data_IF_567611355047
#
_entry.id   IF_567611355047
#
_cell.length_a   1.000
_cell.length_b   1.000
_cell.length_c   1.000
_cell.angle_alpha   90.00
_cell.angle_beta   90.00
_cell.angle_gamma   90.00
#
_symmetry.space_group_name_H-M   'P 1'
#
loop_
_entity.id
_entity.type
_entity.pdbx_description
1 polymer ?
#
# COMPACT_ATOMS: atom_id res chain seq x y z
N UNK A 1 10.50 1.93 26.47
CA UNK A 1 9.78 1.87 27.60
C UNK A 1 8.85 2.03 28.10
N UNK A 2 7.71 1.12 27.82
CA UNK A 2 5.89 1.82 28.18
C UNK A 2 6.12 1.09 29.71
N UNK A 3 6.34 2.13 30.54
CA UNK A 3 5.71 1.54 32.35
C UNK A 3 5.54 2.60 33.29
N UNK A 4 4.50 2.86 32.65
CA UNK A 4 3.52 4.59 33.62
C UNK A 4 2.26 3.92 34.34
N UNK A 5 2.14 3.31 35.35
CA UNK A 5 1.34 2.99 36.20
C UNK A 5 0.37 4.46 36.84
N UNK A 6 -0.43 4.57 36.52
CA UNK A 6 -1.29 5.08 36.98
C UNK A 6 -0.59 6.36 38.11
N UNK A 7 -0.01 7.40 37.89
CA UNK A 7 -0.09 8.92 38.07
C UNK A 7 -1.05 10.13 37.90
N UNK A 8 -1.93 10.24 38.93
CA UNK A 8 -3.48 11.32 39.18
C UNK A 8 -2.56 12.56 38.65
N UNK A 9 -2.39 12.65 37.67
CA UNK A 9 -1.62 14.05 36.51
C UNK A 9 -2.58 14.22 35.79
N UNK A 10 -2.49 15.59 35.57
CA UNK A 10 -3.33 15.81 34.15
C UNK A 10 -2.84 15.12 32.82
N UNK A 11 -3.86 14.59 31.86
CA UNK A 11 -3.84 13.82 30.79
C UNK A 11 -2.64 14.16 29.58
N UNK A 12 -1.26 13.42 29.33
CA UNK A 12 -0.14 14.45 28.66
C UNK A 12 -0.91 14.42 27.07
N UNK A 13 0.00 16.03 26.64
CA UNK A 13 -0.90 16.23 25.26
C UNK A 13 -1.28 15.11 24.10
N UNK A 14 -0.36 14.05 24.48
CA UNK A 14 -0.58 13.15 23.02
C UNK A 14 -1.76 11.75 23.37
N UNK A 15 -1.82 12.13 25.28
CA UNK A 15 -3.32 11.20 25.94
C UNK A 15 -4.26 12.06 24.91
N UNK A 16 -4.75 13.42 25.16
CA UNK A 16 -5.75 13.91 25.19
C UNK A 16 -6.08 13.67 23.67
N UNK A 17 -5.28 14.42 23.07
CA UNK A 17 -5.12 13.43 21.37
C UNK A 17 -5.56 12.45 20.78
N UNK A 18 -5.42 11.26 21.92
CA UNK A 18 -5.54 9.81 21.52
C UNK A 18 -7.13 10.04 22.07
N UNK A 19 -7.56 10.34 23.11
CA UNK A 19 -8.95 10.38 23.48
C UNK A 19 -9.46 11.19 22.25
N UNK A 20 -9.15 12.47 22.27
CA UNK A 20 -11.04 13.28 20.82
C UNK A 20 -10.76 11.98 19.91
N UNK A 21 -9.50 11.97 19.24
CA UNK A 21 -9.16 10.36 18.52
C UNK A 21 -9.94 9.29 18.50
N UNK A 22 -10.56 8.79 19.67
CA UNK A 22 -10.96 7.78 19.91
C UNK A 22 -12.82 7.84 19.97
N UNK A 23 -13.07 9.26 20.43
CA UNK A 23 -14.50 10.28 20.82
C UNK A 23 -15.01 10.21 18.93
N UNK A 24 -14.09 10.73 18.29
CA UNK A 24 -13.91 10.53 16.89
C UNK A 24 -14.53 9.70 15.97
N UNK A 25 -13.79 8.39 16.46
CA UNK A 25 -13.73 7.25 15.89
C UNK A 25 -15.69 6.57 16.59
N UNK A 26 -16.16 6.65 17.50
CA UNK A 26 -17.13 6.29 17.99
C UNK A 26 -18.06 7.11 17.30
N UNK A 27 -18.17 8.32 17.28
CA UNK A 27 -19.32 9.36 16.28
C UNK A 27 -18.94 9.01 15.14
N UNK A 28 -17.91 8.23 14.33
CA UNK A 28 -18.06 8.19 13.16
C UNK A 28 -18.54 6.70 12.81
N UNK A 29 -18.58 5.93 13.89
CA UNK A 29 -19.03 3.95 14.02
C UNK A 29 -20.99 4.51 14.47
N UNK A 30 -21.12 5.60 15.11
CA UNK A 30 -22.49 5.45 15.21
C UNK A 30 -23.70 5.87 14.21
N UNK A 31 -22.80 5.97 13.08
CA UNK A 31 -23.48 5.90 11.31
C UNK A 31 -24.45 5.21 11.59
N UNK A 32 -25.59 5.61 10.23
CA UNK A 32 -26.41 4.44 9.65
C UNK A 32 -25.92 2.98 9.21
N UNK A 33 -26.02 1.70 8.98
CA UNK A 33 -25.27 0.54 9.29
C UNK A 33 -24.97 0.36 7.53
N UNK A 34 -25.46 1.33 6.41
CA UNK A 34 -24.83 1.41 5.21
C UNK A 34 -23.51 1.85 5.38
N UNK A 35 -22.89 2.81 6.69
CA UNK A 35 -21.56 3.27 6.22
C UNK A 35 -20.75 2.38 6.83
N UNK A 36 -21.03 1.15 7.52
CA UNK A 36 -19.86 0.23 7.61
C UNK A 36 -19.65 -0.24 6.74
N UNK A 37 -20.85 -0.85 6.30
CA UNK A 37 -20.15 -1.48 4.52
C UNK A 37 -19.33 -0.30 3.80
N UNK A 38 -19.50 0.78 3.54
CA UNK A 38 -19.12 1.63 2.99
C UNK A 38 -17.44 1.94 3.16
N UNK A 39 -17.34 2.03 4.22
CA UNK A 39 -15.92 2.10 5.27
C UNK A 39 -14.83 0.97 4.90
N UNK A 40 -15.74 -0.20 5.01
CA UNK A 40 -15.07 -1.59 5.00
C UNK A 40 -14.39 -1.71 3.17
N UNK A 41 -15.68 -1.10 2.81
CA UNK A 41 -15.38 -1.58 0.83
C UNK A 41 -14.34 -0.48 0.85
N UNK A 42 -14.14 0.83 1.11
CA UNK A 42 -12.92 1.90 1.04
C UNK A 42 -11.52 1.45 1.51
N UNK A 43 -11.40 0.64 2.86
CA UNK A 43 -10.24 0.12 3.24
C UNK A 43 -9.30 -0.79 2.73
N UNK A 44 -10.67 -1.49 2.05
CA UNK A 44 -10.19 -2.77 1.02
C UNK A 44 -9.69 -2.40 0.09
N UNK A 45 -10.20 -1.65 -0.47
CA UNK A 45 -9.91 -1.05 -1.85
C UNK A 45 -8.64 -0.12 -2.00
N UNK A 46 -8.57 0.50 -0.88
CA UNK A 46 -7.24 1.34 -0.62
C UNK A 46 -6.19 0.50 0.12
N UNK A 47 -5.98 -1.17 0.18
CA UNK A 47 -5.48 -1.81 0.61
C UNK A 47 -4.14 -1.93 0.22
N UNK A 48 -2.46 -1.32 0.31
CA UNK A 48 -1.26 -1.27 -0.66
C UNK A 48 -1.25 -2.11 -1.60
N UNK A 49 -1.82 -3.37 -1.58
CA UNK A 49 -1.49 -4.70 -2.28
C UNK A 49 -2.44 -4.54 -3.53
N UNK A 50 -3.58 -3.48 -3.22
CA UNK A 50 -4.39 -3.02 -4.69
C UNK A 50 -2.87 -2.28 -5.62
N UNK A 51 -2.28 -1.35 -4.80
CA UNK A 51 -1.46 -0.68 -5.63
C UNK A 51 -0.58 -1.78 -6.74
N UNK A 52 -0.71 -3.02 -6.29
CA UNK A 52 0.42 -3.88 -6.94
C UNK A 52 -0.32 -4.38 -7.75
N UNK A 53 -1.35 -5.12 -7.43
CA UNK A 53 -2.64 -5.46 -8.15
C UNK A 53 -3.40 -4.82 -8.91
N UNK A 54 -3.89 -3.71 -8.63
CA UNK A 54 -4.73 -2.84 -9.69
C UNK A 54 -4.62 -2.01 -10.35
N UNK A 55 -3.83 -0.78 -9.32
CA UNK A 55 -3.59 0.67 -9.97
C UNK A 55 -1.92 -0.01 -11.03
N UNK A 56 -1.13 -0.51 -10.68
CA UNK A 56 0.04 -0.87 -11.41
C UNK A 56 -0.41 -1.50 -12.97
N UNK A 57 -1.14 -2.36 -13.08
CA UNK A 57 -1.92 -3.03 -14.09
C UNK A 57 -2.27 -2.14 -15.34
N UNK A 58 -3.39 -1.39 -14.30
CA UNK A 58 -3.92 -0.24 -15.06
C UNK A 58 -3.07 0.42 -15.76
N UNK A 59 -2.46 1.39 -14.88
CA UNK A 59 -1.49 2.77 -15.71
C UNK A 59 -0.94 2.27 -16.29
N UNK A 60 -0.05 0.76 -16.26
CA UNK A 60 0.46 0.34 -17.35
C UNK A 60 -0.08 0.43 -18.62
N UNK A 61 -0.73 -0.36 -19.20
CA UNK A 61 -1.49 -0.77 -19.86
C UNK A 61 -2.01 0.95 -20.87
N UNK A 62 -2.59 1.73 -19.77
CA UNK A 62 -2.84 3.04 -20.41
C UNK A 62 -1.75 4.20 -20.58
N UNK A 63 -0.52 3.75 -20.20
CA UNK A 63 0.88 4.79 -20.23
C UNK A 63 2.28 3.50 -19.36
N UNK A 64 2.82 3.49 -20.25
CA UNK A 64 4.08 2.45 -19.12
C UNK A 64 4.56 2.82 -18.93
N UNK A 65 5.21 4.41 -19.00
CA UNK A 65 5.43 5.07 -18.00
C UNK A 65 5.10 5.54 -16.70
N UNK A 66 3.62 6.05 -16.55
CA UNK A 66 2.75 6.04 -15.33
C UNK A 66 3.22 5.00 -14.82
N UNK A 67 2.34 3.60 -15.28
CA UNK A 67 2.47 2.39 -14.73
C UNK A 67 3.78 1.97 -13.86
N UNK A 68 4.92 2.23 -14.29
CA UNK A 68 6.13 2.40 -13.84
C UNK A 68 6.57 2.94 -12.70
N UNK A 69 5.68 4.62 -13.13
CA UNK A 69 5.91 5.28 -11.35
C UNK A 69 5.00 4.89 -10.44
N UNK A 70 3.76 4.11 -10.69
CA UNK A 70 3.00 3.76 -9.48
C UNK A 70 3.63 2.59 -9.01
N UNK A 71 4.20 2.05 -9.65
CA UNK A 71 4.68 0.61 -8.83
C UNK A 71 5.86 1.05 -8.23
N UNK A 72 7.05 1.79 -8.54
CA UNK A 72 7.94 2.34 -7.99
C UNK A 72 8.03 2.87 -7.09
N UNK A 73 6.91 4.45 -6.96
CA UNK A 73 6.78 5.31 -6.32
C UNK A 73 5.90 4.05 -4.97
N UNK A 74 4.87 3.24 -5.28
CA UNK A 74 4.25 2.91 -4.65
C UNK A 74 5.48 1.73 -3.59
N UNK A 75 6.15 1.16 -4.34
CA UNK A 75 6.97 -0.18 -3.54
C UNK A 75 8.11 0.84 -2.68
N UNK A 76 8.76 2.15 -3.06
CA UNK A 76 9.60 3.12 -2.17
C UNK A 76 8.77 3.61 -1.00
N UNK A 77 7.26 3.89 -1.43
CA UNK A 77 6.84 4.38 -0.11
C UNK A 77 6.24 3.95 0.63
N UNK A 78 5.86 2.15 0.10
CA UNK A 78 5.73 1.52 1.88
C UNK A 78 6.72 0.90 2.37
N UNK A 79 8.08 0.43 1.80
CA UNK A 79 8.97 -0.23 2.64
C UNK A 79 9.31 1.68 3.56
N UNK A 80 9.79 2.62 2.56
CA UNK A 80 9.54 3.76 3.69
C UNK A 80 8.61 4.00 5.16
N UNK A 81 7.69 3.53 4.92
CA UNK A 81 6.00 3.50 5.76
C UNK A 81 6.98 2.26 6.68
N UNK A 82 7.27 1.27 6.37
CA UNK A 82 7.74 0.38 7.36
C UNK A 82 8.88 0.85 8.15
N UNK A 83 9.92 1.41 7.91
CA UNK A 83 11.18 2.23 7.89
C UNK A 83 10.61 3.24 9.38
N UNK A 84 9.42 4.39 8.62
CA UNK A 84 8.97 5.18 9.64
C UNK A 84 8.36 4.56 10.97
N UNK A 85 7.60 3.29 10.85
CA UNK A 85 7.20 2.55 11.85
C UNK A 85 7.94 2.40 12.83
N UNK A 86 9.46 1.74 12.56
CA UNK A 86 10.17 1.18 13.62
C UNK A 86 11.27 2.28 14.27
N UNK A 87 11.05 3.48 14.17
CA UNK A 87 11.35 4.78 14.39
C UNK A 87 10.05 5.52 15.57
N UNK A 88 8.94 5.88 14.94
CA UNK A 88 7.97 6.76 15.29
C UNK A 88 6.74 6.06 15.81
N UNK A 89 6.97 3.89 16.27
CA UNK A 89 6.18 3.61 17.10
C UNK A 89 4.69 3.87 16.75
N UNK A 90 4.19 4.64 17.46
CA UNK A 90 2.49 4.91 17.29
C UNK A 90 1.33 4.02 17.69
N UNK A 91 0.45 4.06 18.48
CA UNK A 91 -0.24 3.57 19.02
C UNK A 91 -1.36 3.22 18.55
N UNK A 92 -2.17 2.57 18.74
CA UNK A 92 -3.00 1.95 17.72
C UNK A 92 -4.48 2.66 18.34
N UNK A 93 -6.01 2.61 18.07
CA UNK A 93 -6.88 2.61 18.91
C UNK A 93 -7.45 1.84 19.45
N UNK A 94 -7.42 0.45 18.55
CA UNK A 94 -7.88 -0.31 19.48
C UNK A 94 -7.47 -1.46 20.33
N UNK A 95 -6.00 -1.13 20.59
CA UNK A 95 -5.30 -1.67 21.44
C UNK A 95 -5.26 -0.14 22.74
N UNK A 96 -4.71 0.87 22.38
CA UNK A 96 -4.53 2.15 22.89
C UNK A 96 -6.20 2.31 24.16
N UNK A 97 -7.53 2.12 23.61
CA UNK A 97 -8.36 2.15 24.31
C UNK A 97 -8.46 1.74 25.41
N UNK A 98 -7.97 0.49 25.62
CA UNK A 98 -8.10 -0.24 26.56
C UNK A 98 -6.66 -0.38 27.38
N UNK A 99 -5.52 -0.54 26.79
CA UNK A 99 -4.57 0.07 27.74
C UNK A 99 -4.38 1.41 28.28
N UNK A 100 -4.82 2.50 28.06
CA UNK A 100 -5.25 3.41 28.79
C UNK A 100 -6.10 3.63 29.75
N UNK A 101 -6.41 2.25 30.22
CA UNK A 101 -8.00 2.34 30.72
C UNK A 101 -9.02 3.64 30.71
N UNK A 102 -8.85 3.95 29.48
CA UNK A 102 -10.21 5.01 28.90
C UNK A 102 -10.99 4.41 29.35
N UNK A 103 -11.51 2.68 28.68
CA UNK A 103 -12.76 1.92 29.16
C UNK A 103 -13.77 1.58 30.36
N UNK A 104 -12.81 1.77 31.46
CA UNK A 104 -12.86 1.68 32.54
C UNK A 104 -13.44 3.38 33.11
N UNK A 105 -13.11 4.24 32.67
CA UNK A 105 -13.28 5.50 33.03
C UNK A 105 -14.31 6.08 32.29
N UNK A 106 -14.61 5.64 31.20
CA UNK A 106 -15.64 6.37 30.57
C UNK A 106 -16.70 4.85 30.02
N UNK A 107 -17.91 5.41 29.25
CA UNK A 107 -18.43 4.52 28.62
C UNK A 107 -18.00 4.65 27.23
N UNK A 108 -17.94 4.21 26.83
CA UNK A 108 -16.89 4.33 25.25
C UNK A 108 -17.78 2.88 24.50
N UNK A 109 -18.70 3.06 23.40
CA UNK A 109 -18.97 1.77 22.41
C UNK A 109 -18.41 1.93 20.85
N UNK A 110 -17.01 1.02 20.94
CA UNK A 110 -16.55 1.10 19.44
C UNK A 110 -16.37 -0.45 19.49
N UNK A 111 -16.55 -0.73 18.47
CA UNK A 111 -16.71 -2.03 17.06
C UNK A 111 -15.24 -2.20 16.37
N UNK A 112 -14.37 -3.22 16.75
CA UNK A 112 -13.89 -4.02 15.73
C UNK A 112 -14.23 -4.62 14.74
N UNK A 113 -13.49 -4.75 13.87
CA UNK A 113 -14.05 -5.54 12.47
C UNK A 113 -12.82 -6.50 11.79
N UNK A 114 -13.02 -7.31 11.13
CA UNK A 114 -11.66 -8.04 10.61
C UNK A 114 -10.26 -7.03 10.27
N UNK A 115 -10.84 -6.19 9.51
CA UNK A 115 -9.58 -5.40 9.31
C UNK A 115 -8.78 -3.96 9.61
N UNK A 116 -9.54 -4.34 11.43
CA UNK A 116 -9.19 -3.79 12.41
C UNK A 116 -7.93 -4.20 13.09
N UNK A 117 -7.42 -5.32 13.04
CA UNK A 117 -6.40 -6.02 13.84
C UNK A 117 -4.98 -5.82 13.12
N UNK A 118 -4.58 -4.69 12.77
CA UNK A 118 -2.97 -4.44 12.48
C UNK A 118 -1.71 -4.72 12.85
N UNK A 119 -0.99 -5.93 13.04
CA UNK A 119 -0.32 -6.30 13.78
C UNK A 119 1.39 -5.67 13.89
N UNK A 120 1.76 -4.30 12.73
CA UNK A 120 2.87 -3.00 13.07
C UNK A 120 2.27 -2.18 13.82
N UNK A 121 2.78 -1.24 14.05
CA UNK A 121 2.65 0.19 14.75
C UNK A 121 1.99 1.43 13.83
N UNK A 122 1.10 1.51 14.68
CA UNK A 122 -0.03 2.86 13.99
C UNK A 122 0.54 4.40 13.32
N UNK A 123 2.04 4.48 13.56
CA UNK A 123 2.89 5.72 12.91
C UNK A 123 3.57 5.47 12.03
N UNK A 124 3.65 6.72 10.45
CA UNK A 124 2.42 6.92 9.99
C UNK A 124 1.03 6.13 9.11
N UNK A 125 -0.14 6.31 8.76
CA UNK A 125 -1.20 5.55 8.12
C UNK A 125 0.04 5.35 7.07
N UNK A 126 -0.17 3.40 6.70
CA UNK A 126 0.62 3.01 5.29
C UNK A 126 -0.29 3.15 4.30
N UNK A 127 -1.85 2.82 4.40
CA UNK A 127 -3.01 3.23 3.39
C UNK A 127 -2.98 4.52 2.62
N UNK A 128 -2.54 5.26 3.77
CA UNK A 128 -3.00 6.98 3.25
C UNK A 128 -1.50 7.21 2.81
N UNK A 129 -0.35 7.04 3.45
CA UNK A 129 0.74 7.24 2.67
C UNK A 129 1.28 6.36 0.96
N UNK A 130 0.78 5.18 1.39
CA UNK A 130 0.91 4.64 -0.14
C UNK A 130 0.39 4.89 -1.51
N UNK A 131 -1.10 4.94 -0.55
CA UNK A 131 -2.13 5.08 -2.00
C UNK A 131 -1.95 6.51 -2.33
N UNK A 132 -1.76 7.77 -1.53
CA UNK A 132 -1.16 8.88 -1.55
C UNK A 132 0.17 9.41 -2.90
N UNK A 133 0.79 8.40 -2.40
CA UNK A 133 2.23 8.40 -3.41
C UNK A 133 2.43 7.94 -4.69
N UNK A 134 1.63 6.25 -4.28
CA UNK A 134 1.43 5.58 -5.63
C UNK A 134 0.47 6.31 -6.74
N UNK A 135 -1.00 7.03 -6.12
CA UNK A 135 -1.83 7.35 -7.30
C UNK A 135 -0.88 8.72 -7.92
N UNK A 136 -0.23 9.74 -7.29
CA UNK A 136 0.49 11.01 -8.05
C UNK A 136 0.35 10.87 -9.32
N UNK A 137 0.97 9.92 -9.92
CA UNK A 137 1.70 10.09 -11.00
C UNK A 137 0.87 9.74 -12.26
N UNK A 138 -0.27 9.33 -11.67
CA UNK A 138 -1.67 8.90 -12.78
C UNK A 138 -2.78 10.18 -12.17
N UNK A 139 -2.59 10.82 -11.51
CA UNK A 139 -3.52 12.00 -10.89
C UNK A 139 -2.63 13.06 -11.71
N UNK A 140 -1.45 13.54 -11.89
CA UNK A 140 -0.43 14.14 -12.56
C UNK A 140 -0.95 14.06 -14.05
N UNK A 141 -0.89 12.68 -14.99
CA UNK A 141 -0.91 12.20 -16.05
C UNK A 141 -2.41 13.03 -16.82
N UNK A 142 -3.34 12.44 -15.66
CA UNK A 142 -4.79 12.52 -15.74
C UNK A 142 -5.08 13.97 -15.67
N UNK A 143 -4.17 15.02 -15.18
CA UNK A 143 -4.54 16.58 -15.23
C UNK A 143 -3.93 17.04 -16.34
N UNK A 144 -2.81 16.62 -17.04
CA UNK A 144 -2.14 16.76 -18.24
C UNK A 144 -3.18 16.49 -19.22
N UNK A 145 -3.65 15.33 -19.58
CA UNK A 145 -4.86 14.45 -20.67
C UNK A 145 -5.89 15.64 -20.62
N UNK A 146 -6.40 15.93 -19.24
CA UNK A 146 -7.49 17.37 -18.93
C UNK A 146 -7.03 18.50 -19.74
N UNK A 147 -5.77 19.06 -19.32
CA UNK A 147 -5.52 20.36 -20.03
C UNK A 147 -5.24 20.22 -21.20
N UNK A 148 -4.85 19.19 -21.92
CA UNK A 148 -5.07 19.54 -23.47
C UNK A 148 -6.26 19.16 -23.78
N UNK A 149 -7.16 18.93 -23.51
CA UNK A 149 -8.75 18.73 -24.05
C UNK A 149 -9.44 19.46 -23.83
N UNK A 150 -9.71 20.51 -22.34
CA UNK A 150 -10.32 21.34 -21.89
C UNK A 150 -9.37 22.89 -21.30
N UNK A 151 -10.24 23.98 -22.02
CA UNK A 151 -9.60 25.36 -20.92
C UNK A 151 -10.21 25.61 -19.84
N UNK A 152 -11.17 24.43 -19.40
CA UNK A 152 -11.85 24.88 -18.10
C UNK A 152 -10.74 24.35 -16.93
N UNK A 153 -11.18 25.37 -16.29
CA UNK A 153 -10.23 25.44 -14.72
C UNK A 153 -10.36 23.83 -13.77
N UNK A 154 -11.77 24.01 -13.84
CA UNK A 154 -12.83 22.91 -13.08
C UNK A 154 -12.46 21.34 -13.65
N UNK A 155 -12.05 21.05 -15.18
CA UNK A 155 -11.75 19.92 -15.54
C UNK A 155 -10.42 19.35 -15.30
N UNK A 156 -9.65 20.55 -15.73
CA UNK A 156 -8.39 20.42 -15.43
C UNK A 156 -8.07 19.83 -14.02
N UNK A 157 -8.51 20.81 -12.61
CA UNK A 157 -8.39 20.40 -11.37
C UNK A 157 -9.11 18.94 -10.87
N UNK A 158 -10.05 18.79 -11.58
CA UNK A 158 -11.64 17.21 -11.21
C UNK A 158 -9.93 16.16 -11.01
N UNK A 159 -8.79 15.96 -11.41
CA UNK A 159 -8.40 14.63 -10.87
C UNK A 159 -7.57 14.95 -9.89
N UNK A 160 -7.19 16.15 -9.03
CA UNK A 160 -6.65 16.29 -8.02
C UNK A 160 -7.66 16.36 -6.59
N UNK A 161 -8.80 17.04 -7.69
CA UNK A 161 -10.49 17.14 -6.37
C UNK A 161 -10.34 15.70 -6.19
N UNK A 162 -10.70 14.64 -6.95
CA UNK A 162 -10.65 12.89 -6.65
C UNK A 162 -10.08 12.37 -6.43
N UNK A 163 -8.90 12.37 -6.35
CA UNK A 163 -7.30 12.40 -5.28
C UNK A 163 -7.61 12.53 -4.37
N UNK A 164 -7.95 13.76 -3.72
CA UNK A 164 -8.34 14.49 -2.27
C UNK A 164 -9.35 13.91 -1.76
N UNK A 165 -10.26 13.46 -2.36
CA UNK A 165 -11.39 13.28 -1.92
C UNK A 165 -11.34 11.30 -1.33
N UNK A 166 -10.56 11.03 -2.55
CA UNK A 166 -10.03 9.53 -2.03
C UNK A 166 -9.34 9.58 -0.83
N UNK A 167 -8.23 10.31 -1.06
CA UNK A 167 -7.53 9.93 0.51
C UNK A 167 -7.93 10.52 1.93
N UNK A 168 -9.17 11.35 1.83
CA UNK A 168 -9.91 12.17 3.19
C UNK A 168 -11.06 10.70 3.39
N UNK A 169 -11.40 9.89 2.02
CA UNK A 169 -12.35 8.61 2.46
C UNK A 169 -11.65 7.60 2.89
N UNK A 170 -9.98 7.44 2.37
CA UNK A 170 -9.43 6.66 3.04
C UNK A 170 -8.97 7.16 4.42
N UNK A 171 -8.77 8.02 4.70
CA UNK A 171 -8.39 8.57 5.87
C UNK A 171 -9.59 8.25 7.19
N UNK A 172 -10.71 8.62 6.45
CA UNK A 172 -12.17 8.23 7.21
C UNK A 172 -12.23 7.22 7.77
N UNK A 173 -11.89 6.23 6.71
CA UNK A 173 -12.45 5.13 7.25
C UNK A 173 -11.28 4.06 7.35
N UNK A 174 -10.00 4.73 8.25
CA UNK A 174 -8.81 4.02 8.96
C UNK A 174 -9.38 4.66 10.36
N UNK A 175 -9.76 5.48 10.29
CA UNK A 175 -9.80 5.68 11.81
C UNK A 175 -11.66 5.14 12.20
N UNK A 176 -12.41 4.72 11.35
CA UNK A 176 -13.77 4.34 11.49
C UNK A 176 -13.51 2.69 12.12
N UNK A 177 -12.30 2.25 11.36
CA UNK A 177 -12.18 0.92 12.06
C UNK A 177 -11.40 0.40 13.00
N UNK A 178 -10.64 1.55 13.69
CA UNK A 178 -9.95 2.02 15.19
C UNK A 178 -8.27 1.80 14.38
N UNK A 179 -7.62 1.44 13.13
CA UNK A 179 -6.97 1.27 12.72
C UNK A 179 -5.49 1.89 13.39
N UNK A 180 -6.44 3.69 13.00
CA UNK A 180 -5.48 4.37 12.99
C UNK A 180 -5.92 6.10 13.69
N UNK A 181 -5.26 6.69 14.49
CA UNK A 181 -5.68 7.78 15.01
C UNK A 181 -6.21 9.31 13.90
N UNK A 182 -6.77 10.28 13.89
CA UNK A 182 -6.21 11.55 12.87
C UNK A 182 -5.63 11.65 12.53
N UNK A 183 -4.38 11.92 13.28
CA UNK A 183 -3.02 12.54 13.23
C UNK A 183 -2.22 11.43 12.39
N UNK A 184 -2.22 10.08 12.58
CA UNK A 184 -1.51 9.72 11.56
C UNK A 184 -2.05 9.46 10.34
N UNK A 185 -3.30 9.55 10.20
CA UNK A 185 -3.62 9.12 8.74
C UNK A 185 -3.39 10.62 8.38
N UNK A 186 -3.27 11.56 8.91
CA UNK A 186 -2.95 13.27 8.18
C UNK A 186 -1.68 13.39 8.43
N UNK A 187 -0.61 12.75 8.99
CA UNK A 187 1.26 12.66 8.70
C UNK A 187 1.30 11.72 7.07
N UNK A 188 0.31 10.38 7.33
CA UNK A 188 0.89 9.64 6.15
C UNK A 188 0.14 10.14 4.83
N UNK A 189 -0.67 10.50 4.76
CA UNK A 189 -1.42 11.57 3.40
C UNK A 189 -0.43 12.75 3.35
N UNK A 190 0.18 13.35 4.17
CA UNK A 190 1.28 14.62 3.60
C UNK A 190 2.49 13.83 3.45
N UNK A 191 3.27 12.87 3.88
CA UNK A 191 4.09 12.08 3.50
C UNK A 191 3.92 11.41 2.27
N UNK A 192 2.63 10.62 1.97
CA UNK A 192 2.66 10.06 0.74
C UNK A 192 2.50 11.08 -0.78
N UNK A 193 1.58 12.15 -0.39
CA UNK A 193 1.41 13.26 -1.43
C UNK A 193 3.24 13.92 -1.65
N UNK A 194 4.05 14.15 -0.98
CA UNK A 194 5.50 14.83 -0.88
C UNK A 194 6.06 13.84 -1.38
N UNK A 195 6.02 12.26 -0.89
CA UNK A 195 7.10 11.01 -1.49
C UNK A 195 6.46 11.06 -3.67
N UNK A 196 4.94 11.49 -4.01
CA UNK A 196 4.62 11.31 -4.74
C UNK A 196 5.30 12.44 -5.61
N UNK A 197 4.83 13.83 -5.51
CA UNK A 197 5.66 14.70 -6.14
C UNK A 197 7.21 14.34 -6.33
N UNK A 198 7.37 14.17 -5.06
CA UNK A 198 9.36 14.55 -5.21
C UNK A 198 9.51 13.18 -6.01
N UNK A 199 9.27 12.68 -6.10
CA UNK A 199 9.99 10.73 -6.76
C UNK A 199 9.32 10.77 -7.90
N UNK A 200 8.48 11.29 -8.17
CA UNK A 200 8.01 10.93 -10.43
C UNK A 200 9.14 11.52 -11.14
N UNK A 201 9.63 12.37 -10.96
CA UNK A 201 10.64 13.01 -11.76
C UNK A 201 11.85 11.85 -11.74
N UNK A 202 12.10 10.85 -10.88
CA UNK A 202 13.30 9.65 -10.80
C UNK A 202 12.68 8.75 -10.85
N UNK A 203 11.53 8.26 -11.69
CA UNK A 203 10.67 6.88 -12.08
C UNK A 203 11.85 6.83 -13.27
N UNK A 204 12.55 5.46 -12.76
CA UNK A 204 13.72 4.29 -13.47
C UNK A 204 13.07 3.85 -14.67
N UNK A 205 12.42 4.47 -15.27
CA UNK A 205 11.86 3.25 -16.34
C UNK A 205 12.49 3.23 -17.14
N UNK A 206 13.75 3.45 -17.76
CA UNK A 206 15.07 3.18 -18.73
C UNK A 206 16.35 2.84 -17.47
N UNK A 207 16.20 2.25 -16.66
CA UNK A 207 17.13 1.52 -16.25
C UNK A 207 17.23 0.03 -16.09
N UNK A 208 18.69 -0.12 -16.41
CA UNK A 208 19.02 -1.80 -16.75
C UNK A 208 18.69 -2.75 -15.64
N UNK A 209 18.42 -4.23 -15.77
CA UNK A 209 18.00 -5.13 -15.06
C UNK A 209 18.34 -5.41 -13.81
N UNK A 210 20.15 -4.84 -13.89
CA UNK A 210 21.05 -4.82 -13.14
C UNK A 210 20.72 -3.54 -11.68
N UNK A 211 19.77 -2.38 -11.68
CA UNK A 211 19.60 -1.50 -11.16
C UNK A 211 18.36 -2.15 -10.76
N UNK A 212 17.70 -2.25 -11.05
CA UNK A 212 16.37 -2.92 -10.28
C UNK A 212 16.55 -4.41 -8.88
N UNK A 213 17.44 -5.03 -9.74
CA UNK A 213 17.92 -6.19 -8.62
C UNK A 213 18.81 -5.57 -7.91
N UNK A 214 19.87 -4.42 -7.61
CA UNK A 214 20.94 -3.55 -6.63
C UNK A 214 19.37 -3.01 -6.06
N UNK A 215 18.46 -2.77 -6.61
CA UNK A 215 17.47 -1.52 -5.46
C UNK A 215 16.74 -2.66 -5.11
N UNK A 216 16.28 -3.82 -5.10
CA UNK A 216 15.64 -5.08 -3.94
C UNK A 216 16.71 -5.26 -2.99
N UNK A 217 17.86 -5.75 -3.38
CA UNK A 217 18.83 -6.04 -2.94
C UNK A 217 19.33 -5.23 -1.47
N UNK A 218 19.05 -3.83 -2.25
CA UNK A 218 19.71 -2.34 -1.38
C UNK A 218 18.12 -2.10 -0.23
N UNK A 219 16.85 -2.53 -0.56
CA UNK A 219 15.74 -2.25 0.61
C UNK A 219 15.74 -3.88 1.32
N UNK A 220 16.19 -4.47 0.50
CA UNK A 220 16.48 -5.60 1.93
C UNK A 220 17.29 -5.96 2.71
N UNK A 221 18.45 -5.50 2.35
CA UNK A 221 19.98 -5.55 3.01
C UNK A 221 19.50 -4.02 4.36
N UNK A 222 19.41 -2.63 3.66
CA UNK A 222 18.65 -1.50 4.54
C UNK A 222 17.85 -1.87 5.79
N UNK A 223 16.88 -2.81 5.23
CA UNK A 223 15.90 -3.46 5.94
C UNK A 223 16.18 -4.41 6.99
N UNK A 224 17.19 -5.05 6.64
CA UNK A 224 17.91 -6.37 7.83
C UNK A 224 18.76 -5.68 8.62
N UNK A 225 19.15 -4.62 8.03
CA UNK A 225 20.37 -3.88 9.01
C UNK A 225 19.74 -2.85 9.92
N UNK A 226 18.61 -1.78 9.70
CA UNK A 226 17.43 -1.08 10.19
C UNK A 226 16.96 -1.89 11.76
N UNK A 227 16.25 -3.34 11.08
CA UNK A 227 15.89 -4.24 12.18
C UNK A 227 16.34 -4.15 13.22
N UNK A 228 18.06 -5.05 12.67
CA UNK A 228 19.11 -5.27 13.72
C UNK A 228 19.75 -4.14 14.52
N UNK A 229 19.65 -3.20 14.00
CA UNK A 229 20.48 -1.82 14.56
C UNK A 229 19.11 -1.20 15.83
N UNK A 230 17.72 -1.69 15.34
CA UNK A 230 16.73 -1.11 16.41
C UNK A 230 16.94 -1.94 17.31
N UNK A 231 16.79 -3.06 17.24
CA UNK A 231 17.03 -4.66 18.41
C UNK A 231 18.23 -4.31 19.02
N UNK A 232 19.52 -4.03 18.52
CA UNK A 232 20.57 -3.78 19.29
C UNK A 232 20.47 -2.21 20.36
N UNK A 233 19.72 -1.71 19.84
CA UNK A 233 19.31 -0.68 20.58
C UNK A 233 18.31 -0.44 22.07
N UNK A 234 18.41 -2.47 22.06
CA UNK A 234 17.51 -2.62 23.18
C UNK A 234 15.79 -1.99 23.02
N UNK A 235 15.04 -2.23 21.80
CA UNK A 235 13.97 -1.99 21.26
C UNK A 235 12.67 -2.75 21.14
N UNK A 236 12.32 -3.66 21.89
CA UNK A 236 11.34 -4.71 21.50
C UNK A 236 10.78 -4.16 20.31
N UNK A 237 10.96 -5.35 18.83
CA UNK A 237 10.08 -4.67 17.50
C UNK A 237 8.69 -5.18 17.96
N UNK A 238 8.57 -6.33 18.33
CA UNK A 238 7.37 -7.31 18.17
C UNK A 238 6.71 -6.81 19.06
N UNK A 239 6.84 -5.49 19.89
CA UNK A 239 5.66 -4.91 20.93
C UNK A 239 4.21 -4.68 20.77
N UNK A 240 4.21 -4.38 19.56
CA UNK A 240 3.04 -4.13 18.87
C UNK A 240 2.04 -5.24 18.26
N UNK A 241 2.69 -6.03 18.02
CA UNK A 241 2.22 -7.44 17.45
C UNK A 241 1.54 -8.27 19.04
N UNK A 242 2.08 -7.77 19.97
CA UNK A 242 1.47 -8.50 21.48
C UNK A 242 0.54 -7.77 21.70
N UNK A 243 0.66 -6.35 21.71
CA UNK A 243 -0.99 -5.58 21.96
C UNK A 243 -1.54 -5.91 20.92
N UNK A 244 -1.98 -6.10 19.80
CA UNK A 244 -2.69 -6.52 18.74
C UNK A 244 -3.07 -7.51 19.02
N UNK A 245 -2.17 -8.78 19.57
CA UNK A 245 -2.53 -9.94 19.90
C UNK A 245 -3.83 -10.39 21.58
N UNK A 246 -3.09 -9.51 22.24
CA UNK A 246 -3.90 -9.21 23.38
C UNK A 246 -5.54 -8.71 23.56
N UNK A 247 -5.58 -7.14 22.23
CA UNK A 247 -6.86 -6.79 22.19
C UNK A 247 -7.35 -6.82 20.86
N UNK A 248 -7.04 -7.93 20.19
CA UNK A 248 -8.03 -8.11 19.16
C UNK A 248 -9.37 -8.91 19.45
N UNK A 249 -10.29 -8.25 18.97
CA UNK A 249 -11.38 -9.37 19.83
C UNK A 249 -11.44 -10.55 18.62
N UNK A 250 -10.82 -11.05 18.30
CA UNK A 250 -11.21 -12.09 17.26
C UNK A 250 -9.73 -12.61 17.00
N UNK A 251 -9.04 -13.13 17.28
CA UNK A 251 -7.48 -13.62 17.13
C UNK A 251 -7.14 -14.36 15.22
N UNK A 252 -8.51 -14.85 15.00
CA UNK A 252 -8.69 -15.33 13.54
C UNK A 252 -8.09 -13.93 12.30
N UNK A 253 -8.34 -12.73 13.10
CA UNK A 253 -8.46 -11.49 12.24
C UNK A 253 -6.95 -10.78 12.67
N UNK A 254 -6.50 -11.56 13.20
CA UNK A 254 -4.33 -11.27 13.44
C UNK A 254 -3.95 -11.81 11.66
N UNK A 255 -3.53 -10.96 10.96
CA UNK A 255 -3.23 -11.12 9.40
C UNK A 255 -1.73 -10.83 9.67
N UNK A 256 -0.86 -12.07 9.07
CA UNK A 256 0.60 -12.24 8.52
C UNK A 256 1.20 -10.64 8.19
N UNK A 257 0.02 -10.40 6.93
CA UNK A 257 0.67 -9.98 5.65
C UNK A 257 0.60 -8.11 6.19
N UNK A 258 0.66 -7.92 7.58
CA UNK A 258 0.11 -6.89 8.39
C UNK A 258 1.52 -6.51 8.67
N UNK A 259 2.49 -6.86 9.05
CA UNK A 259 3.23 -7.37 9.96
C UNK A 259 4.75 -6.72 8.82
N UNK A 260 5.86 -5.90 9.42
CA UNK A 260 6.64 -5.49 8.58
C UNK A 260 7.63 -6.06 7.71
N UNK A 261 8.35 -7.27 7.67
CA UNK A 261 8.31 -7.95 6.97
C UNK A 261 7.71 -8.71 5.87
N UNK A 262 6.57 -8.46 6.18
CA UNK A 262 5.31 -9.16 4.90
C UNK A 262 5.14 -7.66 3.53
N UNK A 263 5.37 -6.59 3.83
CA UNK A 263 5.70 -5.34 2.80
C UNK A 263 6.96 -5.74 2.77
N UNK A 264 8.17 -5.86 3.01
CA UNK A 264 9.81 -5.64 2.64
C UNK A 264 9.67 -7.04 1.28
N UNK A 265 9.09 -7.95 1.96
CA UNK A 265 8.66 -9.38 1.24
C UNK A 265 7.99 -8.97 -0.35
N UNK A 266 6.91 -7.85 -0.62
CA UNK A 266 6.46 -7.45 -1.35
C UNK A 266 7.02 -6.46 -2.08
N UNK A 267 7.83 -5.35 -1.60
CA UNK A 267 8.77 -4.17 -2.35
C UNK A 267 9.90 -4.46 -3.00
N UNK A 268 10.59 -5.91 -1.96
CA UNK A 268 12.03 -6.39 -2.91
C UNK A 268 11.70 -7.54 -4.09
N UNK A 269 10.46 -8.32 -3.90
CA UNK A 269 9.81 -8.79 -4.91
C UNK A 269 9.04 -7.94 -6.31
N UNK A 270 9.04 -6.96 -5.91
CA UNK A 270 8.29 -6.40 -7.39
C UNK A 270 9.36 -5.73 -7.52
N UNK A 271 10.20 -5.04 -6.84
CA UNK A 271 12.02 -4.81 -7.52
C UNK A 271 12.57 -5.53 -8.25
N UNK A 272 12.40 -6.39 -7.50
CA UNK A 272 12.93 -7.81 -8.86
C UNK A 272 12.27 -8.31 -9.75
N UNK A 273 11.11 -8.10 -9.73
CA UNK A 273 9.93 -8.00 -10.98
C UNK A 273 10.16 -7.65 -12.03
N UNK A 274 10.35 -5.96 -11.95
CA UNK A 274 10.49 -4.84 -12.51
C UNK A 274 12.04 -5.57 -13.02
N UNK A 275 13.09 -5.93 -12.36
CA UNK A 275 14.28 -6.60 -13.26
C UNK A 275 13.84 -7.27 -13.99
N UNK A 276 13.33 -8.27 -14.24
CA UNK A 276 13.16 -9.17 -14.65
C UNK A 276 12.66 -8.61 -16.26
N UNK A 277 11.59 -8.22 -15.89
CA UNK A 277 10.40 -7.36 -16.93
C UNK A 277 11.37 -7.04 -17.67
N UNK A 278 12.77 -5.62 -17.51
CA UNK A 278 13.86 -5.04 -17.95
C UNK A 278 14.47 -5.96 -18.62
N UNK A 279 14.97 -6.77 -18.33
CA UNK A 279 15.66 -7.87 -19.33
C UNK A 279 14.90 -8.61 -20.36
N UNK A 280 13.34 -8.82 -20.00
CA UNK A 280 12.94 -9.32 -21.82
C UNK A 280 11.74 -8.31 -21.96
N UNK A 281 12.39 -6.96 -22.16
CA UNK A 281 11.65 -6.08 -23.20
C UNK A 281 10.63 -6.67 -24.08
N UNK A 282 9.47 -6.08 -24.36
CA UNK A 282 9.37 -5.97 -25.94
C UNK A 282 9.99 -5.46 -26.76
N UNK A 283 10.45 -6.37 -28.19
CA UNK A 283 11.11 -5.68 -28.97
C UNK A 283 10.76 -4.42 -30.06
N UNK A 284 11.90 -4.04 -30.22
CA UNK A 284 11.98 -2.38 -31.02
C UNK A 284 10.94 -2.49 -31.61
N UNK A 285 9.94 -1.46 -31.67
CA UNK A 285 8.67 -1.37 -32.85
C UNK A 285 7.35 -1.95 -32.38
N UNK A 286 7.62 -3.08 -31.54
CA UNK A 286 6.40 -3.31 -31.04
C UNK A 286 5.48 -2.98 -30.25
N UNK A 287 4.56 -2.19 -30.81
CA UNK A 287 3.18 -1.69 -30.13
C UNK A 287 2.05 -1.98 -30.04
N UNK A 288 1.37 -2.17 -28.73
CA UNK A 288 -0.01 -2.83 -28.58
C UNK A 288 -0.83 -2.05 -29.31
N UNK A 289 -1.87 -2.16 -29.72
CA UNK A 289 -2.87 -1.80 -30.70
C UNK A 289 -3.88 -1.32 -29.60
N UNK A 290 -4.87 -0.32 -29.41
CA UNK A 290 -5.68 0.15 -28.34
C UNK A 290 -6.32 -1.11 -27.67
N UNK A 291 -6.92 -2.21 -28.65
CA UNK A 291 -7.97 -3.42 -27.87
C UNK A 291 -6.52 -4.88 -27.45
N UNK A 292 -5.31 -5.12 -27.59
CA UNK A 292 -4.39 -5.65 -27.57
C UNK A 292 -3.98 -5.10 -26.26
N UNK A 293 -4.04 -3.51 -25.92
CA UNK A 293 -3.68 -3.05 -24.50
C UNK A 293 -4.88 -3.35 -23.40
N UNK A 294 -6.32 -3.13 -24.23
CA UNK A 294 -7.26 -3.60 -23.24
C UNK A 294 -7.56 -5.25 -22.64
N UNK A 295 -7.08 -5.95 -23.92
CA UNK A 295 -6.92 -7.37 -23.58
C UNK A 295 -6.06 -7.73 -22.78
N UNK A 296 -4.05 -6.67 -22.45
CA UNK A 296 -3.49 -7.38 -21.66
C UNK A 296 -3.40 -6.53 -20.52
N UNK A 297 -4.73 -5.22 -20.39
CA UNK A 297 -4.94 -5.10 -18.83
C UNK A 297 -6.08 -6.24 -18.45
N UNK A 298 -6.55 -6.72 -18.91
CA UNK A 298 -7.61 -7.75 -17.95
C UNK A 298 -7.11 -8.79 -17.53
N UNK A 299 -6.43 -9.43 -18.93
CA UNK A 299 -5.44 -10.65 -18.41
C UNK A 299 -5.04 -11.01 -17.49
N UNK A 300 -3.88 -9.22 -17.20
CA UNK A 300 -3.31 -8.98 -16.10
C UNK A 300 -3.95 -8.98 -15.12
N UNK A 301 -5.09 -8.44 -15.27
CA UNK A 301 -6.19 -8.18 -13.33
C UNK A 301 -6.66 -9.67 -13.35
N UNK A 302 -6.91 -10.07 -14.05
CA UNK A 302 -6.84 -11.60 -14.10
C UNK A 302 -5.78 -12.66 -13.24
N UNK A 303 -4.58 -12.19 -13.78
CA UNK A 303 -3.39 -13.04 -13.45
C UNK A 303 -3.25 -12.77 -11.92
N UNK A 304 -3.43 -11.26 -11.56
CA UNK A 304 -2.88 -10.71 -10.52
C UNK A 304 -3.61 -10.96 -9.59
N UNK A 305 -5.19 -11.02 -9.86
CA UNK A 305 -6.36 -12.06 -8.70
C UNK A 305 -6.00 -13.40 -8.28
N UNK A 306 -5.65 -14.06 -9.33
CA UNK A 306 -5.58 -15.36 -9.57
C UNK A 306 -4.05 -15.53 -8.61
N UNK A 307 -2.80 -14.85 -8.71
CA UNK A 307 -1.92 -14.68 -7.94
C UNK A 307 -2.32 -14.50 -6.19
N UNK A 308 -3.10 -13.83 -6.23
CA UNK A 308 -3.39 -13.11 -4.97
C UNK A 308 -4.31 -14.26 -4.04
N UNK A 309 -5.17 -15.13 -4.93
CA UNK A 309 -5.75 -16.13 -4.06
C UNK A 309 -5.10 -16.87 -3.96
N UNK A 310 -3.70 -17.53 -4.30
CA UNK A 310 -2.90 -18.78 -3.92
C UNK A 310 -3.18 -18.96 -2.63
N UNK A 311 -2.99 -19.93 -2.26
CA UNK A 311 -2.98 -20.65 -0.69
C UNK A 311 -1.91 -19.75 -0.44
N UNK A 312 -1.70 -19.51 1.10
CA UNK A 312 -0.82 -18.98 1.57
C UNK A 312 -0.14 -19.98 2.94
N UNK A 313 1.22 -20.51 2.84
CA UNK A 313 1.53 -21.53 3.71
C UNK A 313 1.43 -21.33 5.08
N UNK A 314 0.91 -21.61 5.84
CA UNK A 314 0.99 -21.52 7.42
C UNK A 314 2.26 -21.48 8.35
N UNK A 315 3.02 -21.90 8.14
CA UNK A 315 4.62 -21.52 7.88
C UNK A 315 5.32 -20.59 7.78
N UNK A 316 5.53 -19.50 8.80
CA UNK A 316 6.14 -17.83 8.28
C UNK A 316 6.76 -17.99 7.43
N UNK A 317 8.45 -18.61 7.74
CA UNK A 317 9.18 -18.58 6.75
C UNK A 317 8.79 -18.83 5.23
N UNK A 318 7.96 -19.99 5.00
CA UNK A 318 7.26 -20.28 3.51
C UNK A 318 6.75 -19.67 2.90
N UNK A 319 5.72 -18.76 4.31
CA UNK A 319 4.95 -17.58 3.89
C UNK A 319 5.66 -16.03 3.23
N UNK A 320 6.69 -16.10 3.66
CA UNK A 320 7.67 -14.52 3.41
C UNK A 320 7.65 -15.55 1.87
N UNK A 321 8.57 -16.40 1.96
CA UNK A 321 9.20 -16.71 0.42
C UNK A 321 8.40 -16.87 -0.73
N UNK A 322 7.05 -17.50 -0.86
CA UNK A 322 5.82 -17.41 -1.22
C UNK A 322 5.59 -15.66 -1.82
N UNK A 323 5.31 -15.47 -0.57
CA UNK A 323 4.87 -13.81 -0.88
C UNK A 323 5.76 -13.07 -2.05
N UNK A 324 7.32 -13.36 -1.51
CA UNK A 324 8.66 -12.60 -2.54
C UNK A 324 8.35 -13.30 -3.79
N UNK A 325 7.98 -14.26 -4.07
CA UNK A 325 7.68 -15.03 -5.18
C UNK A 325 6.57 -14.61 -5.33
N UNK A 326 5.62 -14.25 -5.39
CA UNK A 326 4.54 -13.89 -6.03
C UNK A 326 4.44 -12.39 -6.50
N UNK A 327 5.32 -11.70 -5.69
CA UNK A 327 5.16 -10.23 -6.05
C UNK A 327 6.61 -9.73 -6.74
N UNK A 328 7.50 -11.07 -6.98
CA UNK A 328 8.16 -10.80 -8.15
C UNK A 328 7.87 -11.44 -9.53
N UNK A 329 7.03 -12.11 -9.61
CA UNK A 329 6.21 -12.69 -10.76
C UNK A 329 5.29 -11.74 -11.64
N UNK A 330 4.52 -10.95 -10.47
CA UNK A 330 3.50 -10.29 -10.89
C UNK A 330 4.22 -9.16 -11.96
N UNK A 331 5.17 -7.96 -11.85
CA UNK A 331 5.63 -6.80 -12.21
C UNK A 331 5.99 -7.77 -13.68
N UNK A 332 6.51 -8.72 -13.56
CA UNK A 332 7.28 -10.00 -15.27
C UNK A 332 6.05 -9.85 -15.64
N UNK A 333 4.92 -10.56 -15.24
CA UNK A 333 3.72 -10.85 -16.18
C UNK A 333 3.35 -9.92 -16.71
N UNK A 334 3.05 -8.40 -16.39
CA UNK A 334 2.38 -7.55 -16.63
C UNK A 334 3.59 -6.47 -17.64
N UNK A 335 4.04 -6.82 -17.15
CA UNK A 335 5.24 -5.69 -18.15
C UNK A 335 6.04 -6.52 -18.95
N UNK A 336 6.36 -8.08 -19.32
CA UNK A 336 6.87 -8.83 -19.75
C UNK A 336 5.89 -9.61 -20.79
N UNK A 337 5.78 -11.11 -20.14
CA UNK A 337 4.99 -11.92 -20.66
C UNK A 337 3.78 -11.85 -21.02
N UNK A 338 3.12 -11.53 -20.60
CA UNK A 338 1.08 -10.92 -21.14
C UNK A 338 1.48 -10.07 -22.23
N UNK A 339 1.76 -9.07 -22.58
CA UNK A 339 1.50 -8.37 -23.86
C UNK A 339 2.45 -9.42 -24.81
N UNK A 340 3.37 -10.07 -24.71
CA UNK A 340 3.95 -10.94 -25.58
C UNK A 340 2.79 -11.94 -26.11
N UNK A 341 2.25 -12.48 -25.03
CA UNK A 341 1.29 -13.73 -25.47
C UNK A 341 0.03 -12.71 -26.48
N UNK A 342 -0.39 -11.78 -26.00
CA UNK A 342 -1.49 -10.83 -26.68
C UNK A 342 -0.78 -10.83 -28.32
N UNK A 343 0.70 -10.46 -28.55
CA UNK A 343 1.06 -9.78 -29.55
C UNK A 343 1.01 -11.49 -30.22
N UNK A 344 1.66 -12.59 -30.06
CA UNK A 344 1.60 -13.54 -30.28
C UNK A 344 0.45 -14.44 -30.95
N UNK A 345 -0.19 -14.33 -30.32
CA UNK A 345 -1.82 -15.07 -30.41
C UNK A 345 -2.67 -14.08 -31.74
N UNK A 346 -2.81 -12.46 -31.55
CA UNK A 346 -2.96 -11.50 -32.66
C UNK A 346 -2.16 -11.84 -34.00
N UNK A 347 -1.04 -12.16 -34.16
CA UNK A 347 -0.43 -12.26 -35.60
C UNK A 347 -0.86 -13.74 -36.59
N UNK A 348 -1.64 -13.28 -37.95
CA UNK A 348 -2.48 -13.84 -38.27
C UNK A 348 -1.51 -14.82 -38.63
N UNK A 349 -2.38 -16.14 -38.41
CA UNK A 349 -1.13 -17.64 -39.14
C UNK A 349 -1.31 -17.52 -40.41
N UNK A 350 -0.12 -17.18 -41.00
CA UNK A 350 0.00 -16.72 -42.57
C UNK A 350 1.03 -15.93 -43.11
N UNK A 351 1.62 -15.89 -42.95
CA UNK A 351 3.16 -15.32 -44.41
C UNK A 351 3.72 -16.43 -44.41
N UNK A 352 3.65 -17.31 -45.28
CA UNK A 352 5.50 -18.17 -45.90
C UNK A 352 5.74 -17.39 -46.02
N UNK A 353 6.90 -17.46 -45.22
CA UNK A 353 8.36 -16.96 -46.07
C UNK A 353 8.73 -17.17 -47.20
N UNK A 354 8.25 -16.48 -48.24
CA UNK A 354 8.97 -16.41 -49.50
C UNK A 354 10.71 -15.99 -49.55
N UNK A 355 11.10 -17.21 -49.64
CA UNK A 355 12.37 -17.09 -50.06
C UNK A 355 13.08 -15.89 -50.63
#
# INVERSE_FOLDING_TARGET
MPGGVGGSGPPGRMDALHTSGIHFAEALQSGPPWLEKFWISVTSLADPKCVFTICFPIAYFLDRKVGLSVLWIGLVSEWLNVVLKWFLFGERPFWWVHESGLTSKQLVTLRQFPVSCETGPGSPSGHCMITGAALWPLVTALTELASRQSRSLVVKLAPFGAYTLLLLAVGLSRVFILAHFPHQVVCGTLAGAALGWGLQARTPATRTPGFFVAAALALLLSSLALHSLVIAAGIDIDWSIHLATKWCSNPTWLRLDTRPFASICRDTGSALGLGLAAGFPLQQGEQLDPWQRVASAMLALVAMQGLHQLLQPTDVTLWYSTSFLKYATGPWLVASLLPRLVLSLSRPQGSPHTD
#
